data_IF_144364888021
#
_entry.id   IF_144364888021
#
_cell.length_a   1.000
_cell.length_b   1.000
_cell.length_c   1.000
_cell.angle_alpha   90.00
_cell.angle_beta   90.00
_cell.angle_gamma   90.00
#
_symmetry.space_group_name_H-M   'P 1'
#
loop_
_entity.id
_entity.type
_entity.pdbx_description
1 polymer ?
#
# COMPACT_ATOMS: atom_id res chain seq x y z
N UNK A 1 36.91 -10.15 24.17
CA UNK A 1 38.45 -10.31 23.47
C UNK A 1 39.70 -9.07 23.74
N UNK A 2 39.09 -7.75 24.25
CA UNK A 2 40.28 -7.25 24.96
C UNK A 2 40.65 -7.57 26.23
N UNK A 3 40.04 -8.11 27.24
CA UNK A 3 40.78 -8.80 28.13
C UNK A 3 41.04 -10.47 28.07
N UNK A 4 40.75 -11.03 27.51
CA UNK A 4 41.82 -12.10 26.96
C UNK A 4 42.87 -12.17 26.69
N UNK A 5 42.74 -11.18 25.27
CA UNK A 5 44.18 -10.85 24.64
C UNK A 5 45.33 -10.18 25.77
N UNK A 6 44.57 -9.20 26.84
CA UNK A 6 45.46 -8.75 28.06
C UNK A 6 46.18 -9.72 28.76
N UNK A 7 45.26 -10.79 29.32
CA UNK A 7 45.58 -11.61 30.26
C UNK A 7 46.92 -12.77 29.49
N UNK A 8 46.80 -13.06 28.09
CA UNK A 8 47.54 -13.60 27.19
C UNK A 8 48.82 -12.96 27.26
N UNK A 9 48.91 -11.91 26.92
CA UNK A 9 49.86 -10.98 26.81
C UNK A 9 50.54 -10.46 28.02
N UNK A 10 50.10 -10.49 29.16
CA UNK A 10 50.50 -10.64 30.45
C UNK A 10 51.17 -11.98 31.47
N UNK A 11 50.77 -13.03 31.09
CA UNK A 11 51.23 -14.48 30.78
C UNK A 11 52.46 -14.33 30.31
N UNK A 12 52.06 -14.12 28.76
CA UNK A 12 53.67 -14.15 28.40
C UNK A 12 55.15 -13.17 28.40
N UNK A 13 55.00 -12.10 29.50
CA UNK A 13 55.55 -10.90 29.44
C UNK A 13 56.03 -11.27 31.03
N UNK A 14 55.15 -12.53 31.90
CA UNK A 14 55.77 -12.06 33.32
C UNK A 14 55.02 -13.27 34.07
N UNK A 15 55.18 -14.29 33.40
CA UNK A 15 55.20 -16.04 33.72
C UNK A 15 56.65 -17.05 33.80
N UNK A 16 56.33 -17.74 34.54
CA UNK A 16 57.79 -18.81 34.11
C UNK A 16 57.23 -19.50 33.06
N UNK A 17 57.90 -19.80 32.18
CA UNK A 17 58.21 -19.65 30.64
C UNK A 17 58.12 -21.66 30.47
N UNK A 18 58.43 -21.91 31.49
CA UNK A 18 58.04 -23.83 32.19
C UNK A 18 56.41 -24.46 32.34
N UNK A 19 55.54 -23.34 32.51
CA UNK A 19 54.30 -23.31 32.89
C UNK A 19 53.38 -22.67 31.71
N UNK A 20 53.87 -24.54 30.74
CA UNK A 20 52.80 -24.39 29.26
C UNK A 20 51.47 -24.34 29.28
N UNK A 21 50.95 -25.51 30.33
CA UNK A 21 49.72 -25.61 30.89
C UNK A 21 48.95 -24.09 31.01
N UNK A 22 49.43 -23.00 31.39
CA UNK A 22 48.74 -22.03 31.73
C UNK A 22 48.76 -21.24 30.69
N UNK A 23 49.58 -21.22 29.69
CA UNK A 23 49.43 -20.43 28.31
C UNK A 23 48.44 -21.15 27.35
N UNK A 24 48.57 -22.76 27.09
CA UNK A 24 47.90 -23.63 26.09
C UNK A 24 46.15 -22.72 26.97
N UNK A 25 46.12 -22.65 27.94
CA UNK A 25 44.51 -22.63 28.75
C UNK A 25 44.06 -20.78 28.49
N UNK A 26 45.06 -19.97 28.53
CA UNK A 26 44.95 -18.85 27.68
C UNK A 26 44.56 -18.48 26.22
N UNK A 27 45.30 -19.41 25.70
CA UNK A 27 45.57 -19.63 24.21
C UNK A 27 43.97 -20.29 24.31
N UNK A 28 43.55 -21.01 24.38
CA UNK A 28 41.90 -21.60 24.17
C UNK A 28 41.17 -20.75 24.76
N UNK A 29 41.42 -19.62 25.75
CA UNK A 29 40.47 -18.95 25.66
C UNK A 29 40.18 -17.78 24.78
N UNK A 30 41.44 -17.74 23.98
CA UNK A 30 41.23 -16.45 23.05
C UNK A 30 40.81 -17.44 21.76
N UNK A 31 41.02 -18.64 21.39
CA UNK A 31 40.64 -19.56 20.47
C UNK A 31 39.02 -19.45 20.63
N UNK A 32 38.64 -19.46 21.93
CA UNK A 32 36.61 -19.96 21.95
C UNK A 32 36.22 -17.90 21.60
N UNK A 33 37.13 -17.28 22.47
CA UNK A 33 36.87 -16.01 22.27
C UNK A 33 36.14 -15.23 21.10
N UNK A 34 37.57 -16.19 19.80
CA UNK A 34 37.42 -15.49 18.42
C UNK A 34 36.15 -16.25 17.65
N UNK A 35 36.46 -17.39 18.05
CA UNK A 35 35.13 -18.54 17.74
C UNK A 35 33.96 -18.00 17.85
N UNK A 36 33.59 -16.83 18.98
CA UNK A 36 32.18 -16.78 19.60
C UNK A 36 32.15 -15.31 18.63
N UNK A 37 32.88 -14.58 18.69
CA UNK A 37 33.15 -13.30 17.82
C UNK A 37 32.66 -13.79 16.30
N UNK A 38 33.14 -14.92 15.55
CA UNK A 38 32.72 -14.70 14.68
C UNK A 38 31.25 -15.37 14.47
N UNK A 39 30.61 -16.02 15.09
CA UNK A 39 29.40 -16.56 15.72
C UNK A 39 28.34 -15.49 15.90
N UNK A 40 28.98 -14.14 16.26
CA UNK A 40 28.01 -13.00 16.49
C UNK A 40 28.25 -12.44 14.82
N UNK A 41 29.24 -12.69 14.66
CA UNK A 41 29.41 -11.94 12.78
C UNK A 41 28.65 -12.20 12.13
N UNK A 42 28.19 -13.96 11.95
CA UNK A 42 27.39 -14.58 11.04
C UNK A 42 25.95 -13.85 11.37
N UNK A 43 25.72 -14.16 12.06
CA UNK A 43 24.45 -13.88 13.39
C UNK A 43 23.96 -12.29 13.03
N UNK A 44 24.83 -11.53 12.82
CA UNK A 44 24.34 -10.33 12.27
C UNK A 44 24.48 -10.02 11.41
N UNK A 45 25.27 -10.99 10.09
CA UNK A 45 24.63 -10.97 8.65
C UNK A 45 23.89 -11.50 8.80
N UNK A 46 23.04 -12.14 8.94
CA UNK A 46 21.66 -13.22 8.98
C UNK A 46 20.58 -12.25 8.93
N UNK A 47 20.43 -11.53 10.48
CA UNK A 47 20.07 -10.58 10.83
C UNK A 47 19.98 -9.33 9.98
N UNK A 48 20.80 -9.01 9.45
CA UNK A 48 21.12 -7.76 8.46
C UNK A 48 20.04 -8.30 7.12
N UNK A 49 20.33 -9.41 6.35
CA UNK A 49 19.39 -9.90 5.69
C UNK A 49 18.09 -9.97 6.12
N UNK A 50 17.52 -10.55 7.29
CA UNK A 50 16.36 -10.88 7.53
C UNK A 50 15.52 -9.53 7.43
N UNK A 51 16.27 -8.52 8.03
CA UNK A 51 16.25 -6.92 7.88
C UNK A 51 15.29 -6.37 6.96
N UNK A 52 16.08 -6.54 5.80
CA UNK A 52 16.08 -6.34 4.95
C UNK A 52 15.08 -6.69 3.66
N UNK A 53 15.03 -8.09 3.69
CA UNK A 53 13.74 -8.97 3.49
C UNK A 53 12.42 -8.35 4.04
N UNK A 54 12.42 -8.38 5.32
CA UNK A 54 11.67 -7.43 5.89
C UNK A 54 10.63 -6.37 5.53
N UNK A 55 11.76 -5.31 5.67
CA UNK A 55 11.46 -3.57 4.91
C UNK A 55 11.21 -3.43 3.49
N UNK A 56 11.70 -4.43 3.01
CA UNK A 56 10.90 -4.79 1.26
C UNK A 56 9.62 -5.09 1.60
N UNK A 57 9.45 -6.87 2.12
CA UNK A 57 7.80 -7.10 2.27
C UNK A 57 6.90 -6.44 3.06
N UNK A 58 7.11 -5.62 3.63
CA UNK A 58 6.33 -4.00 4.19
C UNK A 58 6.14 -3.44 3.49
N UNK A 59 6.68 -2.92 2.32
CA UNK A 59 7.06 -1.88 1.57
C UNK A 59 5.68 -2.41 0.75
N UNK A 60 6.04 -3.28 0.15
CA UNK A 60 5.06 -4.16 -0.58
C UNK A 60 3.69 -4.05 0.15
N UNK A 61 3.39 -5.03 1.02
CA UNK A 61 1.62 -4.92 1.68
C UNK A 61 1.12 -3.17 1.98
N UNK A 62 2.62 -2.21 2.28
CA UNK A 62 1.78 -1.04 2.30
C UNK A 62 1.00 -0.42 0.84
N UNK A 63 2.13 -0.63 0.30
CA UNK A 63 1.50 -0.17 -1.35
C UNK A 63 0.26 -1.02 -1.67
N UNK A 64 0.40 -2.16 -1.24
CA UNK A 64 -0.72 -2.64 -1.94
C UNK A 64 -2.62 -2.32 -1.21
N UNK A 65 -2.08 -1.87 0.19
CA UNK A 65 -3.29 -1.79 1.41
C UNK A 65 -3.67 -0.28 0.58
N UNK A 66 -2.59 0.24 0.13
CA UNK A 66 -3.30 2.13 0.07
C UNK A 66 -3.86 2.03 -1.44
N UNK A 67 -3.44 0.74 -2.71
CA UNK A 67 -4.45 0.63 -3.35
C UNK A 67 -5.38 0.27 -2.94
N UNK A 68 -5.59 -0.84 -2.34
CA UNK A 68 -6.89 -1.34 -1.70
C UNK A 68 -7.95 -0.30 -1.35
N UNK A 69 -7.17 0.33 -0.09
CA UNK A 69 -8.13 1.45 0.09
C UNK A 69 -9.10 2.51 -1.27
N UNK A 70 -7.58 3.08 -2.17
CA UNK A 70 -8.23 3.59 -2.85
C UNK A 70 -9.31 3.01 -3.88
N UNK A 71 -9.12 2.19 -4.25
CA UNK A 71 -10.03 1.08 -5.05
C UNK A 71 -11.46 0.97 -4.52
N UNK A 72 -11.55 0.85 -3.16
CA UNK A 72 -12.66 0.62 -2.06
C UNK A 72 -13.71 2.12 -1.85
N UNK A 73 -12.72 3.13 -1.88
CA UNK A 73 -13.15 4.05 -1.89
C UNK A 73 -13.79 5.05 -3.45
N UNK A 74 -12.96 4.62 -4.29
CA UNK A 74 -13.82 4.89 -5.72
C UNK A 74 -14.73 3.78 -5.85
N UNK A 75 -15.03 2.77 -5.55
CA UNK A 75 -16.18 1.83 -5.56
C UNK A 75 -17.15 2.07 -5.02
N UNK A 76 -17.17 2.80 -3.96
CA UNK A 76 -17.96 3.05 -3.08
C UNK A 76 -18.99 4.58 -4.15
N UNK A 77 -17.96 5.48 -4.67
CA UNK A 77 -18.27 6.20 -5.26
C UNK A 77 -18.91 6.32 -6.70
N UNK A 78 -18.80 5.27 -7.38
CA UNK A 78 -19.29 4.91 -8.90
C UNK A 78 -20.35 4.55 -8.06
N UNK A 79 -20.55 3.18 -7.15
CA UNK A 79 -22.09 2.96 -6.53
C UNK A 79 -23.21 4.06 -6.20
N UNK A 80 -22.15 4.75 -5.36
CA UNK A 80 -23.12 6.74 -5.28
C UNK A 80 -23.87 6.87 -6.85
N UNK A 81 -22.56 7.26 -7.65
CA UNK A 81 -23.38 7.52 -8.44
C UNK A 81 -24.22 6.64 -9.63
N UNK A 82 -23.75 5.58 -9.40
CA UNK A 82 -24.90 4.49 -10.30
C UNK A 82 -26.32 4.66 -10.00
N UNK A 83 -26.61 4.60 -8.06
CA UNK A 83 -27.92 4.53 -7.58
C UNK A 83 -28.45 6.02 -7.61
N UNK A 84 -27.50 6.99 -7.95
CA UNK A 84 -28.32 8.38 -7.86
C UNK A 84 -28.56 9.05 -9.22
N UNK A 85 -28.53 7.57 -10.38
CA UNK A 85 -28.60 8.08 -11.72
C UNK A 85 -30.31 8.18 -12.25
N UNK A 86 -31.04 7.36 -11.73
CA UNK A 86 -32.30 6.55 -12.40
C UNK A 86 -33.09 7.82 -11.69
N UNK A 87 -33.07 8.24 -10.16
CA UNK A 87 -33.90 8.95 -9.53
C UNK A 87 -34.02 10.69 -10.14
N UNK A 88 -32.63 10.91 -10.61
CA UNK A 88 -32.17 12.13 -11.34
C UNK A 88 -33.36 12.20 -12.99
N UNK A 89 -33.08 11.28 -13.30
CA UNK A 89 -33.83 11.06 -14.65
C UNK A 89 -35.07 11.07 -14.17
N UNK A 90 -35.92 10.26 -13.79
CA UNK A 90 -36.98 10.02 -13.28
C UNK A 90 -37.67 11.55 -13.19
N UNK A 91 -37.01 12.38 -12.46
CA UNK A 91 -37.12 13.59 -11.53
C UNK A 91 -37.55 14.64 -12.79
N UNK A 92 -36.39 14.21 -13.74
CA UNK A 92 -35.74 15.25 -14.56
C UNK A 92 -36.85 15.05 -15.73
N UNK A 93 -37.44 14.06 -16.62
CA UNK A 93 -38.77 13.56 -16.86
C UNK A 93 -39.89 14.13 -16.44
N UNK A 94 -40.38 14.19 -15.20
CA UNK A 94 -41.66 14.58 -14.36
C UNK A 94 -41.83 16.24 -14.70
N UNK A 95 -40.27 16.62 -14.47
CA UNK A 95 -40.39 18.55 -14.80
C UNK A 95 -40.66 18.75 -15.81
N UNK A 96 -39.97 18.04 -16.79
CA UNK A 96 -40.20 18.05 -18.46
C UNK A 96 -42.26 17.79 -19.03
N UNK A 97 -42.34 16.84 -18.63
CA UNK A 97 -43.44 16.98 -18.43
C UNK A 97 -44.51 17.65 -18.12
N UNK A 98 -43.81 18.55 -17.10
CA UNK A 98 -45.46 19.55 -15.91
C UNK A 98 -44.95 20.37 -16.90
N UNK A 99 -43.67 21.15 -17.43
CA UNK A 99 -43.42 22.34 -18.26
C UNK A 99 -44.00 22.20 -19.86
N UNK A 100 -44.04 21.02 -20.20
CA UNK A 100 -44.75 20.61 -21.59
C UNK A 100 -46.44 20.74 -21.44
N UNK A 101 -46.43 20.46 -20.46
CA UNK A 101 -48.50 20.80 -20.21
C UNK A 101 -48.43 21.88 -19.80
N UNK A 102 -47.77 23.09 -19.50
CA UNK A 102 -48.15 24.24 -19.55
C UNK A 102 -47.76 25.32 -20.94
N UNK A 103 -46.90 24.72 -21.41
CA UNK A 103 -46.17 24.61 -22.46
C UNK A 103 -46.88 25.87 -24.24
N UNK A 104 -48.56 25.17 -24.26
CA UNK A 104 -49.05 25.72 -24.95
C UNK A 104 -49.84 27.10 -24.37
N UNK A 105 -49.57 27.99 -22.96
CA UNK A 105 -50.05 28.69 -22.66
C UNK A 105 -47.97 29.59 -22.46
N UNK A 106 -47.43 29.23 -22.42
CA UNK A 106 -46.10 30.14 -21.89
C UNK A 106 -45.05 29.39 -22.79
N UNK A 107 -44.58 29.59 -23.90
CA UNK A 107 -43.72 28.99 -25.32
C UNK A 107 -42.12 28.83 -24.76
N UNK A 108 -41.75 29.23 -23.51
CA UNK A 108 -40.43 29.11 -22.88
C UNK A 108 -40.36 27.82 -21.84
N UNK A 109 -41.65 27.51 -21.45
CA UNK A 109 -41.68 26.34 -20.50
C UNK A 109 -42.05 25.41 -21.64
N UNK A 110 -42.05 25.21 -22.70
CA UNK A 110 -42.13 24.22 -23.57
C UNK A 110 -40.58 24.55 -24.59
N UNK A 111 -39.95 25.55 -24.46
CA UNK A 111 -38.56 25.29 -25.08
C UNK A 111 -37.65 24.63 -23.77
N UNK A 112 -38.01 24.82 -23.04
CA UNK A 112 -37.45 24.28 -21.10
C UNK A 112 -37.75 22.69 -21.20
N UNK A 113 -39.19 22.49 -21.28
CA UNK A 113 -39.25 21.18 -21.51
C UNK A 113 -38.17 20.60 -23.03
N UNK A 114 -38.87 20.63 -23.95
CA UNK A 114 -37.87 20.30 -25.21
C UNK A 114 -35.94 20.13 -24.89
N UNK A 115 -35.73 21.10 -24.10
CA UNK A 115 -33.87 21.13 -23.80
C UNK A 115 -34.04 19.95 -22.95
N UNK A 116 -34.77 20.03 -21.79
CA UNK A 116 -34.56 19.00 -20.60
C UNK A 116 -34.84 17.33 -21.33
N UNK A 117 -35.92 17.00 -22.20
CA UNK A 117 -35.86 15.92 -22.97
C UNK A 117 -34.54 15.59 -23.62
N UNK A 118 -33.74 16.55 -24.36
CA UNK A 118 -32.42 16.54 -25.20
C UNK A 118 -31.45 15.95 -24.06
N UNK A 119 -31.59 16.88 -22.83
CA UNK A 119 -30.27 16.98 -21.78
C UNK A 119 -30.17 15.43 -21.15
N UNK A 120 -31.77 14.74 -20.88
CA UNK A 120 -31.71 13.48 -20.39
C UNK A 120 -31.34 12.55 -21.34
N UNK A 121 -31.59 12.31 -22.78
CA UNK A 121 -31.03 11.07 -23.50
C UNK A 121 -29.46 11.74 -23.76
N UNK A 122 -29.18 12.94 -23.79
CA UNK A 122 -27.25 12.78 -23.97
C UNK A 122 -27.15 12.49 -22.36
N UNK A 123 -27.57 12.52 -21.46
CA UNK A 123 -26.74 12.04 -19.78
C UNK A 123 -27.01 10.44 -19.93
N UNK A 124 -28.20 9.97 -20.45
CA UNK A 124 -28.06 8.26 -20.59
C UNK A 124 -26.96 7.45 -21.17
N UNK A 125 -26.81 8.32 -22.49
CA UNK A 125 -26.12 7.88 -23.39
C UNK A 125 -24.78 7.95 -22.58
N UNK A 126 -24.75 9.34 -22.61
CA UNK A 126 -23.25 9.38 -21.63
C UNK A 126 -22.81 8.72 -20.38
N UNK A 127 -23.79 8.00 -19.56
CA UNK A 127 -23.49 7.75 -18.55
C UNK A 127 -23.39 6.24 -18.97
N UNK A 128 -23.91 5.58 -19.92
CA UNK A 128 -23.87 4.23 -20.39
C UNK A 128 -22.45 3.79 -20.65
N UNK A 129 -21.64 4.64 -20.88
CA UNK A 129 -20.24 4.70 -21.79
C UNK A 129 -19.08 5.05 -20.03
N UNK A 130 -19.67 6.13 -19.17
CA UNK A 130 -18.83 6.55 -18.20
C UNK A 130 -18.55 5.40 -17.33
N UNK A 131 -20.46 4.91 -17.27
CA UNK A 131 -20.17 3.90 -15.70
C UNK A 131 -19.82 2.60 -16.03
N UNK A 132 -19.58 2.35 -17.30
CA UNK A 132 -19.29 1.07 -17.51
C UNK A 132 -17.07 0.95 -17.66
N UNK A 133 -16.82 2.01 -17.53
CA UNK A 133 -15.39 2.42 -17.39
C UNK A 133 -14.85 2.52 -15.83
N UNK A 134 -15.69 3.64 -15.48
CA UNK A 134 -15.82 3.81 -14.23
C UNK A 134 -16.19 2.52 -13.14
N UNK A 135 -16.82 1.32 -13.73
CA UNK A 135 -17.16 0.08 -13.20
C UNK A 135 -15.89 -0.56 -13.35
N UNK A 136 -14.71 -0.80 -14.16
CA UNK A 136 -13.41 -1.44 -14.12
C UNK A 136 -12.41 -1.03 -13.20
N UNK A 137 -13.02 0.57 -13.52
CA UNK A 137 -10.86 1.40 -12.60
C UNK A 137 -10.87 0.48 -11.21
N UNK A 138 -12.01 0.66 -10.05
CA UNK A 138 -11.56 -0.21 -8.99
C UNK A 138 -10.48 -1.61 -8.84
N UNK A 139 -10.73 -2.19 -10.03
CA UNK A 139 -10.48 -3.63 -10.42
C UNK A 139 -8.85 -3.10 -10.65
N UNK A 140 -9.06 -2.16 -11.60
CA UNK A 140 -7.47 -1.91 -12.30
C UNK A 140 -6.50 -1.73 -11.25
N UNK A 141 -7.04 -0.64 -10.42
CA UNK A 141 -6.50 0.14 -9.14
C UNK A 141 -5.48 -0.77 -8.43
N UNK A 142 -7.01 -2.19 -8.10
CA UNK A 142 -6.19 -3.60 -7.04
C UNK A 142 -5.01 -4.31 -7.87
N UNK A 143 -5.50 -4.25 -9.22
CA UNK A 143 -4.20 -5.02 -10.28
C UNK A 143 -3.12 -3.75 -10.37
N UNK A 144 -2.70 -2.83 -9.72
CA UNK A 144 -1.95 -1.75 -10.25
C UNK A 144 -1.80 -1.16 -11.80
N UNK A 145 -3.02 -1.36 -12.38
CA UNK A 145 -2.80 -0.91 -13.45
C UNK A 145 -3.38 0.38 -13.75
#
# INVERSE_FOLDING_TARGET
MGEAIKNRQQALLSGDLDDQRALDKMQAAVVAATSDLAGIDDALAILTHQKAEAERQLATERERTERTAAADKLGKQVAAIEAALPGYLEQSRALAEALSKIGHWHFESDQMAGFLQNTIGQIEIAANFALAELKAMPSAIRQGQ
#
